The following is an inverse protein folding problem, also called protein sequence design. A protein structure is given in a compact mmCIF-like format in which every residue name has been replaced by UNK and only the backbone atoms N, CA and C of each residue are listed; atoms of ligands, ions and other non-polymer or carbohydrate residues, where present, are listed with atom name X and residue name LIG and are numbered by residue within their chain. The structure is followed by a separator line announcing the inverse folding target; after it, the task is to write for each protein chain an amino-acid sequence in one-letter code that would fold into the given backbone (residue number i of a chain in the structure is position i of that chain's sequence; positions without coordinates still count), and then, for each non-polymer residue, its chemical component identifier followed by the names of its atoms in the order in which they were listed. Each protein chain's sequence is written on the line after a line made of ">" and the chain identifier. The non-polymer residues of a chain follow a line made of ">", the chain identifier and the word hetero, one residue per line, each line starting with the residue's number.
data_IF_404542126947
#
_entry.id   IF_404542126947
#
_cell.length_a   1.000
_cell.length_b   1.000
_cell.length_c   1.000
_cell.angle_alpha   90.00
_cell.angle_beta   90.00
_cell.angle_gamma   90.00
#
_symmetry.space_group_name_H-M   'P 1'
#
loop_
_entity.id
_entity.type
_entity.pdbx_description
1 polymer ?
#
# COMPACT_ATOMS: atom_id res chain seq x y z
N UNK A 1 21.00 -0.17 26.78
CA UNK A 1 20.37 -0.97 26.26
C UNK A 1 19.26 -0.65 25.60
N UNK A 2 18.69 0.44 25.74
CA UNK A 2 17.50 0.90 24.86
C UNK A 2 17.59 1.28 23.38
N UNK A 3 19.11 2.09 23.01
CA UNK A 3 19.83 2.36 21.68
C UNK A 3 19.63 1.12 21.17
N UNK A 4 20.50 0.14 21.74
CA UNK A 4 20.85 -0.96 20.84
C UNK A 4 19.38 -1.81 20.21
N UNK A 5 18.32 -1.44 21.07
CA UNK A 5 17.23 -2.37 20.97
C UNK A 5 16.80 -1.56 19.58
N UNK A 6 16.77 -0.40 19.97
CA UNK A 6 16.04 0.53 18.04
C UNK A 6 17.04 0.54 17.09
N UNK A 7 18.18 0.16 17.02
CA UNK A 7 19.09 0.18 16.42
C UNK A 7 18.93 -1.32 15.41
N UNK A 8 18.83 -2.31 16.51
CA UNK A 8 18.26 -3.78 15.97
C UNK A 8 16.84 -3.89 15.55
N UNK A 9 15.89 -2.76 15.98
CA UNK A 9 14.35 -2.55 14.98
C UNK A 9 14.19 -1.87 13.60
N UNK A 10 14.95 -1.18 14.03
CA UNK A 10 15.49 -0.18 12.54
C UNK A 10 16.15 -0.89 11.39
N UNK A 11 16.83 -2.17 11.67
CA UNK A 11 17.52 -2.48 10.97
C UNK A 11 16.54 -4.31 10.31
N UNK A 12 16.06 -4.40 11.34
CA UNK A 12 14.94 -5.59 11.38
C UNK A 12 13.60 -4.85 10.33
N UNK A 13 13.76 -3.90 10.63
CA UNK A 13 12.40 -3.02 9.84
C UNK A 13 13.15 -3.03 8.46
N UNK A 14 14.14 -2.31 7.43
CA UNK A 14 14.15 -2.20 6.61
C UNK A 14 14.86 -3.62 5.85
N UNK A 15 15.28 -4.98 6.90
CA UNK A 15 15.22 -6.01 6.53
C UNK A 15 13.83 -6.61 5.43
N UNK A 16 12.87 -6.02 6.29
CA UNK A 16 11.38 -6.38 6.06
C UNK A 16 10.97 -5.85 5.17
N UNK A 17 11.31 -4.48 5.04
CA UNK A 17 10.88 -3.55 3.68
C UNK A 17 11.77 -4.31 2.40
N UNK A 18 12.74 -4.48 2.57
CA UNK A 18 13.81 -4.67 1.07
C UNK A 18 13.04 -6.02 0.94
N UNK A 19 13.21 -6.94 1.37
CA UNK A 19 12.67 -8.19 1.16
C UNK A 19 11.32 -8.40 1.09
N UNK A 20 9.96 -7.47 1.33
CA UNK A 20 8.64 -7.56 1.17
C UNK A 20 8.52 -6.72 -0.11
N UNK A 21 9.91 -5.56 -0.69
CA UNK A 21 9.50 -4.70 -1.60
C UNK A 21 10.50 -5.57 -3.02
N UNK A 22 11.53 -6.21 -2.76
CA UNK A 22 12.55 -6.46 -3.99
C UNK A 22 12.84 -7.57 -3.44
N UNK A 23 12.16 -8.44 -2.58
CA UNK A 23 12.49 -10.12 -2.82
C UNK A 23 12.25 -10.40 -3.99
N UNK A 24 11.62 -10.14 -5.55
CA UNK A 24 11.01 -10.87 -6.05
C UNK A 24 12.00 -11.02 -7.08
N UNK A 25 12.62 -10.04 -6.98
CA UNK A 25 13.77 -9.60 -8.24
C UNK A 25 14.72 -10.68 -8.60
N UNK A 26 15.05 -11.04 -9.60
CA UNK A 26 15.78 -11.90 -10.02
C UNK A 26 17.07 -11.42 -9.35
N UNK A 27 17.91 -10.51 -8.85
CA UNK A 27 19.19 -10.35 -8.06
C UNK A 27 19.43 -10.88 -6.97
N UNK A 28 18.04 -11.24 -6.42
CA UNK A 28 17.70 -11.99 -4.90
C UNK A 28 17.26 -13.17 -4.91
N UNK A 29 17.46 -13.97 -6.23
CA UNK A 29 16.87 -15.43 -6.26
C UNK A 29 18.06 -16.23 -5.83
N UNK A 30 17.21 -17.40 -5.06
CA UNK A 30 18.28 -18.00 -4.03
C UNK A 30 18.83 -17.67 -2.63
N UNK A 31 18.51 -16.24 -2.00
CA UNK A 31 19.37 -15.52 -1.44
C UNK A 31 17.77 -15.21 0.00
N UNK A 32 18.69 -14.76 1.26
CA UNK A 32 17.56 -15.12 2.70
C UNK A 32 16.66 -14.33 2.28
N UNK A 33 17.20 -13.13 0.87
CA UNK A 33 16.22 -11.99 1.14
C UNK A 33 14.84 -12.74 0.67
N UNK A 34 15.17 -13.59 -0.29
CA UNK A 34 13.67 -13.75 -1.36
C UNK A 34 13.03 -14.84 -0.43
N UNK A 35 13.35 -15.89 0.16
CA UNK A 35 13.27 -16.32 1.75
C UNK A 35 12.44 -15.92 2.52
N UNK A 36 12.55 -14.76 2.82
CA UNK A 36 11.84 -13.75 3.65
C UNK A 36 11.04 -13.55 2.65
N UNK A 37 10.30 -12.48 1.56
CA UNK A 37 9.77 -12.53 0.76
C UNK A 37 8.63 -13.99 0.47
N UNK A 38 8.74 -14.41 -0.12
CA UNK A 38 7.79 -16.07 0.55
C UNK A 38 7.50 -16.42 1.98
N UNK A 39 7.59 -16.05 2.47
CA UNK A 39 7.81 -16.06 4.39
C UNK A 39 6.47 -15.05 4.31
N UNK A 40 6.97 -13.74 4.15
CA UNK A 40 5.95 -12.74 4.60
C UNK A 40 4.88 -13.00 3.57
N UNK A 41 5.05 -13.09 2.34
CA UNK A 41 3.64 -13.30 1.30
C UNK A 41 3.02 -14.13 1.20
N UNK A 42 3.37 -15.45 1.17
CA UNK A 42 2.45 -17.09 1.42
C UNK A 42 2.72 -17.44 3.01
N UNK A 43 3.94 -17.65 3.20
CA UNK A 43 4.68 -18.75 4.13
C UNK A 43 3.91 -18.46 5.88
N UNK A 44 3.65 -17.31 6.22
CA UNK A 44 3.32 -16.53 7.07
C UNK A 44 1.59 -16.96 7.24
N UNK A 45 0.83 -16.97 5.78
CA UNK A 45 -0.37 -17.18 5.74
C UNK A 45 -0.79 -18.58 5.96
N UNK A 46 -0.09 -19.29 5.25
CA UNK A 46 -0.16 -20.97 4.98
C UNK A 46 0.18 -21.84 6.85
N UNK A 47 1.14 -20.95 7.19
CA UNK A 47 1.43 -21.74 8.93
C UNK A 47 0.35 -20.78 10.14
N UNK A 48 -0.32 -19.49 9.54
CA UNK A 48 -1.56 -19.47 10.56
C UNK A 48 -2.15 -20.09 10.47
N UNK A 49 -2.68 -20.90 8.92
CA UNK A 49 -4.27 -21.55 8.49
C UNK A 49 -3.29 -22.98 9.18
N UNK A 50 -2.24 -23.43 8.94
CA UNK A 50 -2.84 -24.67 9.22
C UNK A 50 -2.32 -24.79 11.11
N UNK A 51 -2.21 -23.54 12.01
CA UNK A 51 -1.98 -23.27 13.08
C UNK A 51 -3.40 -23.35 13.77
N UNK A 52 -4.34 -22.86 13.02
CA UNK A 52 -5.71 -23.09 12.76
C UNK A 52 -6.47 -24.34 12.96
N UNK A 53 -6.03 -24.91 12.02
CA UNK A 53 -6.67 -26.22 11.42
C UNK A 53 -6.08 -27.14 12.85
N UNK A 54 -5.08 -27.03 13.39
CA UNK A 54 -4.32 -27.43 14.58
C UNK A 54 -4.83 -27.64 16.04
N UNK A 55 -4.93 -26.09 15.76
CA UNK A 55 -5.64 -25.39 17.30
C UNK A 55 -7.58 -25.82 17.20
N UNK A 56 -8.05 -25.73 16.00
CA UNK A 56 -9.15 -25.36 16.35
C UNK A 56 -10.30 -26.64 15.22
N UNK A 57 -9.32 -27.60 14.80
CA UNK A 57 -10.17 -28.57 13.60
C UNK A 57 -9.76 -28.02 12.37
N UNK A 58 -10.79 -28.99 11.77
CA UNK A 58 -11.69 -28.75 10.14
C UNK A 58 -12.42 -27.55 10.29
N UNK A 59 -13.41 -27.40 11.29
CA UNK A 59 -14.08 -26.33 11.62
C UNK A 59 -13.74 -25.00 11.80
N UNK A 60 -12.48 -24.83 12.31
CA UNK A 60 -12.05 -23.52 12.31
C UNK A 60 -11.16 -23.39 11.35
N UNK A 61 -10.52 -24.13 10.66
CA UNK A 61 -9.93 -23.72 9.35
C UNK A 61 -11.13 -23.63 8.38
N UNK A 62 -12.15 -24.30 8.38
CA UNK A 62 -13.62 -23.70 6.95
C UNK A 62 -14.11 -22.22 7.63
N UNK A 63 -14.10 -21.99 8.90
CA UNK A 63 -14.55 -20.92 9.28
C UNK A 63 -13.51 -20.00 8.92
N UNK A 64 -12.56 -20.07 8.64
CA UNK A 64 -11.16 -18.98 7.99
C UNK A 64 -11.35 -18.74 6.49
N UNK A 65 -11.15 -20.03 6.22
CA UNK A 65 -11.89 -20.08 4.68
C UNK A 65 -13.47 -19.33 4.09
N UNK A 66 -14.39 -19.30 5.06
CA UNK A 66 -15.49 -19.08 5.21
C UNK A 66 -15.09 -17.42 4.86
N UNK A 67 -14.51 -16.90 5.67
CA UNK A 67 -14.38 -15.31 6.27
C UNK A 67 -13.19 -14.96 4.64
N UNK A 68 -12.01 -15.61 4.12
CA UNK A 68 -11.16 -15.16 3.47
C UNK A 68 -12.64 -15.02 2.23
N UNK A 69 -13.60 -16.37 1.51
CA UNK A 69 -14.18 -16.28 0.25
C UNK A 69 -14.86 -15.46 0.87
N UNK A 70 -15.94 -15.05 2.19
CA UNK A 70 -16.68 -13.52 1.96
C UNK A 70 -16.22 -12.58 1.58
N UNK A 71 -14.54 -11.77 2.00
CA UNK A 71 -14.16 -11.01 2.32
C UNK A 71 -13.20 -10.51 0.72
N UNK A 72 -12.67 -11.76 0.24
CA UNK A 72 -11.95 -11.75 -1.16
C UNK A 72 -12.99 -12.04 -2.25
N UNK A 73 -13.60 -12.98 -2.40
CA UNK A 73 -14.08 -13.63 -3.35
C UNK A 73 -15.77 -13.46 -3.33
N UNK A 74 -16.25 -12.23 -3.18
CA UNK A 74 -17.57 -12.23 -3.05
C UNK A 74 -17.60 -10.35 -2.92
N UNK A 75 -18.52 -9.77 -3.91
CA UNK A 75 -18.13 -8.15 -3.76
C UNK A 75 -18.84 -8.02 -2.48
N UNK A 76 -17.72 -7.22 -1.43
CA UNK A 76 -18.40 -6.76 -0.28
C UNK A 76 -17.64 -5.07 0.39
N UNK A 77 -18.08 -4.46 1.18
CA UNK A 77 -17.53 -3.12 1.38
C UNK A 77 -16.48 -3.64 2.56
N UNK A 78 -16.28 -4.20 3.15
CA UNK A 78 -15.39 -5.10 4.04
C UNK A 78 -14.23 -4.20 3.90
N UNK A 79 -13.24 -4.75 2.92
CA UNK A 79 -12.05 -4.33 3.01
C UNK A 79 -11.50 -2.94 2.10
N UNK A 80 -13.24 -2.48 1.88
CA UNK A 80 -13.09 -0.37 2.01
C UNK A 80 -13.11 -0.12 3.36
N UNK A 81 -13.97 -0.41 3.97
CA UNK A 81 -14.11 -0.02 5.12
C UNK A 81 -12.97 -0.16 6.48
N UNK A 82 -12.01 -1.34 5.83
CA UNK A 82 -11.26 -1.43 6.21
C UNK A 82 -9.99 -0.49 6.02
N UNK A 83 -9.70 -0.31 4.33
CA UNK A 83 -8.70 0.73 4.01
C UNK A 83 -9.33 2.03 4.80
N UNK A 84 -10.47 2.89 4.74
CA UNK A 84 -11.03 3.98 5.33
C UNK A 84 -10.56 4.15 6.66
N UNK A 85 -10.92 3.18 7.50
CA UNK A 85 -10.01 2.46 8.96
C UNK A 85 -8.93 3.24 9.24
N UNK A 86 -7.25 2.55 7.98
CA UNK A 86 -5.86 2.62 8.24
C UNK A 86 -5.89 3.71 8.03
N UNK A 87 -6.30 4.20 6.64
CA UNK A 87 -6.12 5.60 6.22
C UNK A 87 -6.54 6.76 7.34
N UNK A 88 -7.44 6.92 7.57
CA UNK A 88 -7.88 7.34 9.02
C UNK A 88 -7.32 7.49 10.29
N UNK A 89 -7.07 6.30 10.65
CA UNK A 89 -6.75 6.13 11.64
C UNK A 89 -5.03 6.71 11.90
N UNK A 90 -4.36 6.43 10.64
CA UNK A 90 -2.75 6.57 10.79
C UNK A 90 -2.83 8.13 10.79
N UNK A 91 -3.88 8.98 9.48
CA UNK A 91 -3.69 10.15 9.74
C UNK A 91 -3.92 11.06 11.07
N UNK A 92 -5.10 10.33 11.97
CA UNK A 92 -5.39 10.58 13.31
C UNK A 92 -4.05 10.57 14.48
N UNK A 93 -3.39 9.52 13.99
CA UNK A 93 -1.97 9.22 14.69
C UNK A 93 -1.03 10.37 14.60
N UNK A 94 -0.73 10.30 12.96
CA UNK A 94 -0.01 11.86 12.75
C UNK A 94 -0.43 13.53 13.23
N UNK A 95 -1.72 13.28 12.91
CA UNK A 95 -1.96 14.59 13.42
C UNK A 95 -2.11 14.54 14.99
N UNK A 96 -2.12 13.90 16.00
CA UNK A 96 -2.19 14.15 17.32
C UNK A 96 -0.31 13.58 18.13
N UNK A 97 0.75 13.11 16.52
CA UNK A 97 1.97 12.91 17.20
C UNK A 97 2.49 14.51 16.72
N UNK A 98 2.35 14.42 15.79
CA UNK A 98 3.11 15.19 15.01
C UNK A 98 3.00 16.64 14.24
N UNK A 99 1.31 17.32 14.44
CA UNK A 99 1.45 18.53 14.52
C UNK A 99 2.05 19.24 15.47
N UNK A 100 2.20 18.61 16.87
CA UNK A 100 2.68 19.32 17.66
C UNK A 100 3.89 19.97 17.74
N UNK A 101 4.65 19.67 16.60
CA UNK A 101 5.95 20.18 15.98
C UNK A 101 5.95 20.85 14.66
N UNK A 102 4.55 21.20 14.10
CA UNK A 102 4.70 22.08 12.98
C UNK A 102 3.75 23.79 13.35
N UNK A 103 3.89 24.40 13.27
CA UNK A 103 5.16 25.00 12.48
C UNK A 103 6.50 24.59 13.43
N UNK A 104 7.14 24.06 12.70
CA UNK A 104 8.68 23.60 12.61
C UNK A 104 9.69 25.18 12.14
N UNK A 105 11.10 24.87 12.88
CA UNK A 105 11.99 25.56 11.91
C UNK A 105 12.14 25.53 10.45
N UNK A 106 11.90 24.37 10.31
CA UNK A 106 12.18 24.10 8.64
C UNK A 106 10.63 24.17 8.35
N UNK A 107 9.49 23.42 8.43
CA UNK A 107 8.09 23.54 8.35
C UNK A 107 7.45 24.21 8.59
N UNK A 108 6.48 24.89 7.50
CA UNK A 108 5.10 26.20 7.85
C UNK A 108 4.08 25.24 8.41
N UNK A 109 3.51 26.29 8.66
CA UNK A 109 2.27 25.99 9.54
C UNK A 109 1.05 25.10 8.80
N UNK A 110 1.48 25.49 7.42
CA UNK A 110 0.61 25.57 6.39
C UNK A 110 0.31 23.82 6.45
N UNK A 111 1.58 23.50 6.24
CA UNK A 111 1.59 21.79 6.15
C UNK A 111 0.26 20.60 6.70
N UNK A 112 0.09 21.79 8.10
CA UNK A 112 -1.03 20.99 8.91
C UNK A 112 -2.39 21.02 7.75
N UNK A 113 -2.67 21.65 7.45
CA UNK A 113 -3.87 21.70 6.00
C UNK A 113 -3.36 21.47 4.99
N UNK A 114 -2.51 21.53 4.32
CA UNK A 114 -2.62 20.73 2.70
C UNK A 114 -2.02 19.32 3.16
N UNK A 115 -2.07 18.98 4.47
CA UNK A 115 -1.44 17.27 4.58
C UNK A 115 -3.62 17.12 4.71
N UNK A 116 -4.01 17.32 5.35
CA UNK A 116 -5.39 16.85 5.30
C UNK A 116 -5.98 17.32 3.92
N UNK A 117 -6.05 18.09 3.23
CA UNK A 117 -6.18 17.99 1.85
C UNK A 117 -5.90 17.15 0.99
N UNK A 118 -4.84 16.93 1.05
CA UNK A 118 -4.07 15.60 0.90
C UNK A 118 -4.51 14.61 0.97
N UNK A 119 -4.73 14.13 1.98
CA UNK A 119 -5.55 12.32 2.09
C UNK A 119 -7.01 12.50 1.86
N UNK A 120 -7.63 13.89 2.00
CA UNK A 120 -9.18 14.33 0.82
C UNK A 120 -9.03 14.04 -0.26
N UNK A 121 -8.22 13.97 -1.18
CA UNK A 121 -8.00 13.90 -2.39
C UNK A 121 -7.55 12.76 -3.08
N UNK A 122 -7.06 12.16 -2.09
CA UNK A 122 -6.77 10.30 -1.98
C UNK A 122 -7.62 9.74 -1.84
N UNK A 123 -8.73 10.01 -0.36
CA UNK A 123 -9.93 9.63 -0.73
C UNK A 123 -11.15 9.78 -1.88
N UNK A 124 -11.22 10.50 -2.45
CA UNK A 124 -11.98 11.17 -3.77
C UNK A 124 -11.50 9.99 -5.10
N UNK A 125 -10.04 10.16 -5.11
CA UNK A 125 -9.52 9.00 -6.13
C UNK A 125 -10.02 7.61 -5.85
N UNK A 126 -9.59 7.43 -4.41
CA UNK A 126 -10.42 5.89 -3.82
C UNK A 126 -11.50 5.96 -4.19
N UNK A 127 -12.83 6.60 -3.70
CA UNK A 127 -14.29 6.94 -4.22
C UNK A 127 -14.58 6.52 -5.66
N UNK A 128 -13.55 7.29 -6.48
CA UNK A 128 -13.95 7.30 -7.64
C UNK A 128 -13.65 6.36 -8.33
N UNK A 129 -12.54 5.77 -7.99
CA UNK A 129 -12.10 4.24 -8.51
C UNK A 129 -13.33 3.40 -8.32
N UNK A 130 -13.57 3.22 -6.85
CA UNK A 130 -14.50 2.17 -6.32
C UNK A 130 -16.06 2.39 -7.20
N UNK A 131 -16.44 3.11 -7.28
CA UNK A 131 -18.16 3.88 -7.60
C UNK A 131 -18.21 3.84 -9.59
N UNK A 132 -17.10 4.27 -10.03
CA UNK A 132 -17.17 4.18 -11.45
C UNK A 132 -17.49 2.78 -12.26
N UNK A 133 -18.04 2.75 -13.08
CA UNK A 133 -18.24 1.85 -13.84
C UNK A 133 -16.92 1.34 -14.70
N UNK A 134 -16.63 0.49 -14.56
CA UNK A 134 -15.39 -0.30 -15.14
C UNK A 134 -15.70 -0.64 -16.53
N UNK A 135 -16.55 -0.15 -17.24
CA UNK A 135 -16.95 -0.21 -18.89
C UNK A 135 -16.97 -1.89 -18.86
N UNK A 136 -18.39 -1.69 -18.23
CA UNK A 136 -19.30 -3.53 -17.93
C UNK A 136 -19.95 -3.63 -19.56
N UNK A 137 -19.67 -4.56 -19.94
CA UNK A 137 -20.11 -5.09 -21.61
C UNK A 137 -21.07 -6.25 -21.41
N UNK A 138 -22.70 -5.31 -21.86
CA UNK A 138 -23.71 -6.34 -22.14
C UNK A 138 -24.17 -6.46 -23.42
N UNK A 139 -25.42 -7.68 -23.91
CA UNK A 139 -25.84 -7.31 -24.89
C UNK A 139 -26.39 -6.14 -25.80
N UNK A 140 -26.47 -4.64 -24.94
CA UNK A 140 -26.77 -3.77 -25.36
C UNK A 140 -25.63 -2.96 -25.82
N UNK A 141 -24.68 -3.36 -25.17
CA UNK A 141 -23.41 -2.43 -25.80
C UNK A 141 -22.38 -3.17 -26.13
N UNK A 142 -22.41 -4.74 -26.41
CA UNK A 142 -21.42 -5.17 -27.22
C UNK A 142 -20.78 -5.05 -28.57
N UNK A 143 -21.89 -4.85 -29.18
CA UNK A 143 -21.37 -4.51 -30.79
C UNK A 143 -20.31 -3.41 -30.88
N UNK A 144 -20.71 -2.03 -29.76
CA UNK A 144 -19.74 -0.90 -29.62
C UNK A 144 -18.25 -1.39 -29.86
N UNK A 145 -18.21 -2.27 -28.77
CA UNK A 145 -16.98 -2.85 -27.54
C UNK A 145 -16.20 -3.51 -28.99
N UNK A 146 -16.71 -4.03 -29.64
CA UNK A 146 -16.22 -5.30 -30.58
C UNK A 146 -16.35 -4.31 -31.89
N UNK A 147 -16.34 -3.27 -32.42
CA UNK A 147 -16.58 -2.30 -33.10
C UNK A 147 -14.95 -1.42 -32.91
N UNK A 148 -15.20 -0.77 -31.39
CA UNK A 148 -13.74 -0.50 -31.01
C UNK A 148 -12.50 -1.17 -30.72
N UNK A 149 -12.90 -2.51 -30.58
CA UNK A 149 -11.66 -3.16 -30.33
C UNK A 149 -11.79 -4.81 -31.19
N UNK A 150 -11.68 -4.91 -32.47
CA UNK A 150 -11.37 -6.08 -33.10
C UNK A 150 -10.25 -6.85 -33.07
N UNK A 151 -10.92 -7.87 -33.60
CA UNK A 151 -9.91 -9.01 -33.17
C UNK A 151 -8.98 -9.20 -34.43
N UNK A 152 -7.44 -9.45 -33.85
CA UNK A 152 -6.34 -9.78 -34.30
C UNK A 152 -6.08 -11.50 -35.15
N UNK A 153 -6.64 -11.90 -34.69
CA UNK A 153 -6.87 -13.08 -35.04
C UNK A 153 -5.38 -14.28 -34.68
N UNK A 154 -4.41 -13.51 -33.49
CA UNK A 154 -3.08 -13.77 -33.27
C UNK A 154 -3.11 -14.05 -31.50
N UNK A 155 -3.38 -12.70 -31.18
CA UNK A 155 -3.78 -12.86 -29.47
C UNK A 155 -5.26 -13.08 -29.38
N UNK A 156 -6.24 -12.20 -30.19
CA UNK A 156 -7.69 -12.47 -29.79
C UNK A 156 -8.42 -12.63 -30.91
N UNK A 157 -8.53 -13.89 -30.68
CA UNK A 157 -10.01 -13.96 -31.86
C UNK A 157 -11.03 -14.35 -31.33
N UNK A 158 -12.11 -14.47 -31.76
CA UNK A 158 -13.78 -14.72 -31.39
C UNK A 158 -13.75 -15.77 -30.69
N UNK A 159 -14.55 -15.54 -29.89
CA UNK A 159 -15.03 -16.12 -28.26
C UNK A 159 -16.18 -15.54 -27.93
N UNK A 160 -16.98 -16.72 -27.32
CA UNK A 160 -18.20 -16.32 -26.32
C UNK A 160 -17.80 -16.39 -24.98
N UNK A 161 -18.38 -15.74 -23.92
CA UNK A 161 -18.38 -15.69 -23.03
C UNK A 161 -19.28 -16.79 -22.49
N UNK A 162 -18.99 -18.18 -22.17
CA UNK A 162 -19.72 -19.22 -21.65
C UNK A 162 -20.39 -18.73 -20.46
N UNK A 163 -20.60 -17.67 -19.56
CA UNK A 163 -21.73 -17.25 -18.36
C UNK A 163 -22.18 -16.21 -19.02
N UNK A 164 -22.19 -15.24 -19.42
CA UNK A 164 -22.75 -13.92 -19.53
C UNK A 164 -23.62 -14.29 -21.53
N UNK A 165 -23.45 -15.44 -22.23
CA UNK A 165 -23.62 -15.59 -23.61
C UNK A 165 -23.54 -14.18 -24.41
N UNK A 166 -22.59 -13.72 -24.22
CA UNK A 166 -21.94 -12.36 -25.55
C UNK A 166 -20.52 -12.64 -26.23
N UNK A 167 -20.22 -11.92 -27.18
CA UNK A 167 -19.24 -11.98 -27.67
C UNK A 167 -18.37 -11.48 -26.81
N UNK A 168 -16.97 -11.76 -26.64
CA UNK A 168 -15.93 -11.12 -26.16
C UNK A 168 -15.23 -10.21 -26.82
N UNK A 169 -15.59 -8.27 -27.24
CA UNK A 169 -14.39 -7.94 -27.11
C UNK A 169 -13.12 -8.01 -27.07
N UNK A 170 -12.01 -7.72 -28.05
CA UNK A 170 -10.78 -7.75 -27.44
C UNK A 170 -10.48 -7.76 -26.33
N UNK A 171 -9.41 -8.13 -25.38
CA UNK A 171 -8.45 -7.93 -24.44
C UNK A 171 -9.70 -7.90 -23.21
N UNK A 172 -11.26 -8.29 -23.56
CA UNK A 172 -12.01 -8.25 -22.21
C UNK A 172 -12.20 -9.95 -21.73
N UNK A 173 -12.41 -9.32 -19.74
CA UNK A 173 -12.57 -11.02 -19.63
C UNK A 173 -13.81 -10.87 -18.67
N UNK A 174 -14.41 -11.71 -17.87
CA UNK A 174 -15.71 -12.19 -17.39
C UNK A 174 -14.76 -12.66 -15.67
N UNK A 175 -15.53 -11.56 -15.16
CA UNK A 175 -14.90 -11.53 -13.57
C UNK A 175 -16.01 -12.10 -12.80
N UNK A 176 -15.74 -13.53 -12.14
CA UNK A 176 -17.18 -14.37 -11.91
C UNK A 176 -16.88 -13.84 -10.74
N UNK A 177 -15.81 -12.72 -9.54
CA UNK A 177 -16.32 -11.98 -8.27
C UNK A 177 -18.02 -11.14 -8.80
N UNK A 178 -17.30 -10.57 -9.75
CA UNK A 178 -18.40 -9.50 -10.04
C UNK A 178 -19.40 -10.11 -11.10
N UNK A 179 -19.60 -11.05 -11.19
CA UNK A 179 -20.47 -11.52 -12.02
C UNK A 179 -20.79 -10.92 -13.60
N UNK A 180 -19.82 -10.38 -13.90
CA UNK A 180 -19.67 -9.95 -15.40
C UNK A 180 -19.08 -9.43 -16.18
N UNK A 181 -19.04 -9.45 -17.34
CA UNK A 181 -18.00 -9.01 -18.34
C UNK A 181 -17.54 -7.15 -18.55
N UNK A 182 -16.27 -7.48 -18.85
CA UNK A 182 -15.47 -6.22 -18.49
C UNK A 182 -15.08 -5.95 -20.07
N UNK A 183 -14.61 -4.81 -20.36
CA UNK A 183 -13.64 -3.99 -21.23
C UNK A 183 -12.35 -3.72 -20.84
N UNK A 184 -11.58 -4.09 -21.87
CA UNK A 184 -10.30 -4.21 -21.42
C UNK A 184 -10.17 -4.82 -19.79
N UNK A 185 -10.33 -5.48 -19.47
CA UNK A 185 -10.13 -5.96 -18.35
C UNK A 185 -8.93 -6.12 -17.71
N UNK A 186 -8.39 -5.80 -16.51
CA UNK A 186 -7.26 -5.11 -15.96
C UNK A 186 -7.19 -6.82 -14.88
N UNK A 187 -8.02 -6.06 -13.57
CA UNK A 187 -8.04 -7.13 -12.15
C UNK A 187 -9.46 -6.79 -11.70
N UNK A 188 -9.72 -7.71 -10.80
CA UNK A 188 -10.94 -7.17 -10.02
C UNK A 188 -9.82 -6.61 -8.65
N UNK A 189 -10.53 -5.88 -7.92
CA UNK A 189 -9.65 -5.02 -7.18
C UNK A 189 -10.95 -5.15 -5.88
N UNK A 190 -10.15 -5.92 -5.06
CA UNK A 190 -10.79 -5.83 -3.40
C UNK A 190 -11.00 -4.90 -3.26
N UNK A 191 -9.87 -4.33 -2.83
CA UNK A 191 -9.69 -2.88 -2.29
C UNK A 191 -10.80 -1.66 -2.41
N UNK A 192 -11.32 -1.50 -3.70
CA UNK A 192 -11.90 -0.96 -4.50
C UNK A 192 -13.35 -1.49 -4.72
N UNK A 193 -13.70 -2.53 -4.23
CA UNK A 193 -14.40 -3.63 -4.72
C UNK A 193 -15.42 -3.59 -5.94
N UNK A 194 -14.64 -3.15 -6.85
CA UNK A 194 -14.44 -3.02 -7.98
C UNK A 194 -13.43 -3.48 -9.09
N UNK A 195 -13.94 -4.17 -10.34
CA UNK A 195 -13.42 -4.28 -11.49
C UNK A 195 -12.18 -3.07 -12.06
N UNK A 196 -10.88 -3.04 -12.72
CA UNK A 196 -10.19 -2.04 -12.52
C UNK A 196 -10.18 -2.29 -14.76
N UNK A 197 -11.12 -1.63 -15.70
CA UNK A 197 -11.20 -1.93 -16.94
C UNK A 197 -10.95 -0.35 -17.75
N UNK A 198 -11.69 -0.60 -18.79
CA UNK A 198 -11.68 0.36 -19.31
C UNK A 198 -11.63 1.81 -18.77
N UNK A 199 -13.25 1.76 -18.51
CA UNK A 199 -13.85 3.27 -18.28
C UNK A 199 -13.33 3.83 -16.49
N UNK A 200 -12.41 3.04 -15.50
CA UNK A 200 -12.23 3.11 -14.65
C UNK A 200 -10.47 3.14 -14.16
N UNK A 201 -9.81 2.91 -15.63
CA UNK A 201 -8.66 2.40 -15.07
C UNK A 201 -7.49 3.98 -15.07
N UNK A 202 -8.08 5.11 -15.35
CA UNK A 202 -7.62 6.42 -15.28
C UNK A 202 -7.97 6.84 -13.62
N UNK A 203 -9.01 6.54 -13.27
CA UNK A 203 -8.56 6.87 -11.26
C UNK A 203 -8.22 6.45 -11.26
N UNK A 204 -8.10 5.01 -10.86
CA UNK A 204 -7.12 4.24 -10.42
C UNK A 204 -5.75 4.55 -10.47
N UNK A 205 -5.38 5.06 -11.90
CA UNK A 205 -3.84 5.28 -12.26
C UNK A 205 -3.59 6.52 -11.24
N UNK A 206 -4.47 7.40 -11.55
CA UNK A 206 -4.28 8.54 -10.54
C UNK A 206 -4.59 8.24 -8.81
N UNK A 207 -5.30 7.40 -8.68
CA UNK A 207 -5.19 7.34 -6.79
C UNK A 207 -3.17 6.63 -6.77
N UNK A 208 -3.07 6.41 -7.48
CA UNK A 208 -1.82 4.75 -7.47
C UNK A 208 -0.70 6.05 -7.11
N UNK A 209 -0.94 6.81 -8.49
CA UNK A 209 0.33 8.34 -8.43
C UNK A 209 0.28 8.68 -7.08
N UNK A 210 -1.22 9.46 -6.78
CA UNK A 210 -1.29 10.33 -5.94
C UNK A 210 -0.92 9.43 -4.68
N UNK A 211 -0.96 8.10 -4.42
CA UNK A 211 -0.85 7.51 -3.33
C UNK A 211 0.88 7.46 -3.24
N UNK A 212 1.46 7.44 -4.36
CA UNK A 212 3.14 7.39 -3.94
C UNK A 212 3.92 8.78 -3.71
N UNK A 213 3.17 10.22 -4.15
CA UNK A 213 3.03 10.95 -3.72
C UNK A 213 2.99 11.63 -2.93
N UNK A 214 2.29 10.98 -1.48
CA UNK A 214 1.45 11.25 -0.62
C UNK A 214 3.00 10.60 0.47
N UNK A 215 3.30 9.24 -0.20
CA UNK A 215 4.29 8.82 0.69
C UNK A 215 5.19 9.73 0.73
N UNK A 216 5.93 10.19 -0.48
CA UNK A 216 7.30 11.15 -0.53
C UNK A 216 6.68 12.44 0.19
N UNK A 217 5.81 13.07 0.23
CA UNK A 217 5.53 14.30 0.69
C UNK A 217 5.81 14.17 2.77
N UNK A 218 5.22 13.18 2.79
CA UNK A 218 5.23 12.33 4.31
C UNK A 218 6.62 12.10 4.83
N UNK A 219 7.28 11.52 4.18
CA UNK A 219 8.74 11.13 4.27
C UNK A 219 9.38 12.68 4.24
N UNK A 220 9.54 13.27 3.56
CA UNK A 220 10.34 14.83 3.73
C UNK A 220 9.14 15.75 4.31
N UNK A 221 8.21 15.49 5.39
CA UNK A 221 7.66 16.51 6.47
C UNK A 221 8.17 16.00 7.43
N UNK A 222 8.35 14.51 7.60
CA UNK A 222 9.32 14.15 8.89
C UNK A 222 10.52 14.65 8.90
N UNK A 223 11.29 14.20 7.81
CA UNK A 223 12.67 14.55 7.99
C UNK A 223 12.88 15.78 8.17
N UNK A 224 12.02 16.82 7.31
CA UNK A 224 12.15 18.21 7.74
C UNK A 224 11.67 18.61 9.59
N UNK A 225 10.84 17.72 10.25
CA UNK A 225 10.10 17.97 11.73
C UNK A 225 11.81 17.66 12.56
N UNK A 226 12.13 16.56 12.01
CA UNK A 226 13.16 15.78 12.80
C UNK A 226 14.46 17.21 12.57
N UNK A 227 14.98 17.49 11.37
CA UNK A 227 15.99 18.58 11.79
C UNK A 227 15.70 19.97 12.27
N UNK A 228 14.16 20.44 12.33
CA UNK A 228 14.02 21.76 13.05
C UNK A 228 13.88 20.81 14.86
N UNK A 229 13.38 19.85 15.19
CA UNK A 229 13.86 19.40 16.50
C UNK A 229 15.01 19.19 16.85
N UNK A 230 16.36 18.05 16.22
CA UNK A 230 17.66 18.57 16.26
C UNK A 230 18.18 19.91 16.52
N UNK A 231 17.97 20.62 15.74
CA UNK A 231 18.00 22.62 16.08
C UNK A 231 17.51 23.30 17.48
N UNK A 232 16.48 22.85 17.61
CA UNK A 232 15.74 23.50 18.73
C UNK A 232 16.57 22.96 19.78
N UNK A 233 16.53 21.90 20.07
CA UNK A 233 17.37 20.96 21.26
C UNK A 233 18.67 20.79 21.38
N UNK A 234 19.51 22.58 20.59
CA UNK A 234 20.87 22.50 20.46
C UNK A 234 21.66 21.21 19.98
N UNK A 235 21.18 20.19 20.16
CA UNK A 235 21.90 18.74 20.14
C UNK A 235 23.24 18.65 19.00
N UNK A 236 23.61 19.55 18.75
CA UNK A 236 24.33 19.73 17.57
C UNK A 236 25.76 20.21 18.67
N UNK A 237 25.19 21.63 19.03
CA UNK A 237 26.08 22.12 20.37
C UNK A 237 26.40 21.45 21.38
N UNK A 238 25.51 20.88 21.84
CA UNK A 238 25.82 20.20 23.36
C UNK A 238 26.70 18.95 22.67
N UNK A 239 26.53 17.99 21.88
CA UNK A 239 27.34 17.21 21.36
C UNK A 239 28.46 17.49 20.77
N UNK A 240 29.19 18.97 20.23
CA UNK A 240 30.36 19.48 20.21
C UNK A 240 30.94 19.67 21.54
N UNK A 241 30.15 20.32 22.26
CA UNK A 241 30.91 20.98 23.42
C UNK A 241 30.90 19.73 24.40
N UNK A 242 30.18 18.84 24.72
CA UNK A 242 30.45 17.79 25.91
C UNK A 242 31.38 16.68 25.10
N UNK A 243 31.57 16.04 23.80
CA UNK A 243 31.93 15.31 22.98
C UNK A 243 33.08 15.92 22.08
N UNK A 244 33.17 16.79 22.51
CA UNK A 244 34.28 17.31 21.18
C UNK A 244 34.14 16.77 19.89
N UNK A 245 32.93 16.81 19.28
CA UNK A 245 32.83 16.16 17.84
C UNK A 245 32.64 17.43 16.99
N UNK A 246 34.02 17.25 15.90
CA UNK A 246 33.83 18.54 15.15
C UNK A 246 33.18 18.02 14.08
N UNK A 247 32.11 18.99 13.47
CA UNK A 247 30.90 19.65 12.74
C UNK A 247 30.92 18.45 11.58
N UNK A 248 31.46 17.52 12.11
CA UNK A 248 30.81 16.03 10.80
C UNK A 248 29.41 15.81 11.19
N UNK A 249 28.52 15.53 10.06
CA UNK A 249 27.44 14.80 10.62
C UNK A 249 27.34 13.52 10.61
N UNK A 250 28.57 12.53 10.17
CA UNK A 250 28.94 10.94 10.06
C UNK A 250 29.17 11.10 11.54
N UNK A 251 30.25 11.26 12.55
CA UNK A 251 30.51 11.13 13.75
C UNK A 251 29.18 11.70 14.88
N UNK A 252 28.08 11.99 14.26
CA UNK A 252 27.22 12.58 15.14
C UNK A 252 25.87 11.24 14.86
N UNK A 253 25.81 10.64 14.11
CA UNK A 253 25.02 9.62 13.56
C UNK A 253 24.71 8.80 14.72
N UNK A 254 25.46 8.54 15.88
CA UNK A 254 24.94 7.34 16.79
C UNK A 254 24.63 8.09 18.00
N UNK A 255 24.61 8.96 18.30
CA UNK A 255 24.02 10.09 19.11
C UNK A 255 23.03 10.94 18.66
N UNK A 256 22.67 10.79 17.81
CA UNK A 256 21.10 11.20 17.65
C UNK A 256 20.08 10.20 17.68
N UNK A 257 20.73 8.84 17.54
CA UNK A 257 19.81 7.64 17.67
C UNK A 257 19.70 7.82 19.14
N UNK A 258 20.43 8.42 20.42
CA UNK A 258 19.98 8.55 21.89
C UNK A 258 19.36 9.90 21.99
N UNK A 259 18.64 10.50 20.99
CA UNK A 259 17.80 11.57 21.04
C UNK A 259 16.50 10.99 20.79
N UNK A 260 16.33 9.59 20.83
CA UNK A 260 14.99 8.86 20.18
C UNK A 260 13.85 9.12 21.68
N UNK A 261 14.14 9.87 22.31
CA UNK A 261 12.95 9.57 23.75
C UNK A 261 11.76 10.63 22.90
N UNK A 262 12.25 11.43 22.00
CA UNK A 262 11.48 12.63 21.40
C UNK A 262 11.19 12.25 20.11
N UNK A 263 11.41 10.51 19.92
CA UNK A 263 11.52 10.11 17.88
C UNK A 263 10.30 9.37 18.14
N UNK A 264 10.56 8.40 19.20
CA UNK A 264 8.88 7.40 19.39
C UNK A 264 7.62 7.58 18.63
N UNK A 265 7.34 9.23 18.49
CA UNK A 265 6.26 9.33 17.97
C UNK A 265 6.00 9.13 16.30
N UNK A 266 7.38 9.66 16.06
CA UNK A 266 7.73 9.40 14.15
C UNK A 266 8.33 8.47 14.32
N UNK A 267 8.60 7.28 15.07
CA UNK A 267 9.25 6.04 14.55
C UNK A 267 7.89 5.46 14.20
N UNK A 268 6.79 5.49 14.73
CA UNK A 268 5.27 4.95 14.81
C UNK A 268 4.68 5.99 13.82
N UNK A 269 5.19 6.43 13.59
CA UNK A 269 4.32 7.42 12.14
C UNK A 269 5.39 6.93 11.13
N UNK A 270 6.29 6.46 11.02
CA UNK A 270 7.42 5.53 9.67
C UNK A 270 6.82 4.33 9.67
N UNK A 271 6.07 3.65 10.66
CA UNK A 271 5.43 2.45 10.55
C UNK A 271 4.30 2.58 10.17
N UNK A 272 3.32 3.46 10.52
CA UNK A 272 2.08 4.00 9.56
C UNK A 272 2.22 3.76 7.69
N UNK A 273 3.60 4.73 7.25
CA UNK A 273 3.72 5.21 6.17
C UNK A 273 3.97 3.38 5.32
N UNK A 274 4.26 2.80 6.14
CA UNK A 274 4.96 1.41 5.72
C UNK A 274 3.85 0.97 5.53
N UNK A 275 2.62 0.66 6.47
CA UNK A 275 1.55 -0.24 5.96
C UNK A 275 0.66 0.83 4.71
N UNK A 276 0.85 1.70 4.38
CA UNK A 276 0.45 2.47 2.94
C UNK A 276 1.26 1.95 1.90
N UNK A 277 2.60 2.22 1.78
CA UNK A 277 3.46 1.39 1.08
C UNK A 277 3.05 -0.15 0.58
N UNK A 278 2.68 -1.09 1.80
CA UNK A 278 2.68 -2.33 1.68
C UNK A 278 1.13 -2.49 0.78
N UNK A 279 0.28 -1.32 0.84
CA UNK A 279 -1.26 -1.33 0.15
C UNK A 279 -0.84 -1.61 -1.16
N UNK A 280 0.19 -0.14 -1.48
CA UNK A 280 0.48 0.38 -2.64
C UNK A 280 1.22 -0.87 -3.61
N UNK A 281 2.46 -1.34 -2.91
CA UNK A 281 2.86 -2.75 -3.62
C UNK A 281 1.81 -3.95 -3.95
N UNK A 282 0.93 -4.29 -2.88
CA UNK A 282 -0.52 -5.28 -3.17
C UNK A 282 -1.14 -4.59 -4.39
N UNK A 283 -0.80 -3.85 -4.51
CA UNK A 283 -1.80 -2.97 -6.18
C UNK A 283 -1.43 -3.44 -6.99
N UNK A 284 -0.06 -2.71 -6.82
CA UNK A 284 1.07 -2.92 -7.97
C UNK A 284 1.48 -4.67 -8.53
N UNK A 285 1.10 -5.10 -7.46
CA UNK A 285 1.61 -6.51 -7.53
C UNK A 285 0.32 -7.20 -8.57
N UNK A 286 -0.94 -6.62 -8.50
CA UNK A 286 -2.36 -7.04 -8.95
C UNK A 286 -1.93 -6.64 -10.68
N UNK A 287 -0.99 -5.50 -10.69
CA UNK A 287 -0.95 -5.12 -12.19
C UNK A 287 0.44 -5.96 -12.87
N UNK A 288 1.21 -6.76 -12.08
CA UNK A 288 2.32 -6.91 -12.91
C UNK A 288 2.37 -8.66 -12.63
N UNK A 289 1.20 -9.09 -11.75
CA UNK A 289 0.69 -10.58 -11.75
C UNK A 289 0.31 -11.12 -13.35
N UNK A 290 0.75 -12.55 -13.55
CA UNK A 290 -0.08 -13.04 -14.60
C UNK A 290 -1.17 -13.53 -14.97
N UNK A 291 -2.16 -12.69 -15.89
CA UNK A 291 -3.15 -12.72 -15.72
C UNK A 291 -4.17 -14.01 -16.59
#
# INVERSE_FOLDING_TARGET
>A
MAEWLLVCHGLATLLVLVSFLCGQWPIFQGTFIQRIHFFITFGAYDYFRRFIHFVCGSRGSNALLSVEYYCCDRPNPIIQLLYLLIIGGTYYFIATSSFNYIPGYYLSGVHRYTSFLAVGVGILFFLLTSFSDPGVVNSANVSQYLSAYPYDNIIFSEKECSTCKIPKPARSKHCSICDRCVARFDHHCAWMNNCIGERNTRYFMAFIVWHFLICIYGLIALALVLAGRMKELQVIHILTAYYGIENSFRKLAPFVVQGERAATPLAETLESFHLCLVVINNQLMGLIGPS
#
